data_IF_538078646207
#
_entry.id   IF_538078646207
#
_cell.length_a   1.000
_cell.length_b   1.000
_cell.length_c   1.000
_cell.angle_alpha   90.00
_cell.angle_beta   90.00
_cell.angle_gamma   90.00
#
_symmetry.space_group_name_H-M   'P 1'
#
loop_
_entity.id
_entity.type
_entity.pdbx_description
1 polymer ?
#
# COMPACT_ATOMS: atom_id res chain seq x y z
N UNK A 1 23.47 -18.18 -7.24
CA UNK A 1 23.69 -16.70 -7.57
C UNK A 1 22.36 -16.44 -6.42
N UNK A 2 23.56 -15.19 -5.79
CA UNK A 2 22.07 -14.53 -4.18
C UNK A 2 21.37 -13.59 -5.24
N UNK A 3 20.35 -13.46 -5.07
CA UNK A 3 19.39 -12.25 -5.26
C UNK A 3 19.72 -10.82 -4.70
N UNK A 4 19.95 -10.02 -5.75
CA UNK A 4 20.17 -8.64 -5.63
C UNK A 4 19.95 -7.55 -4.28
N UNK A 5 20.62 -7.47 -3.57
CA UNK A 5 19.26 -6.97 -2.51
C UNK A 5 18.53 -5.79 -2.49
N UNK A 6 17.11 -6.00 -1.54
CA UNK A 6 16.43 -5.09 -2.34
C UNK A 6 16.26 -3.43 -2.23
N UNK A 7 17.36 -2.68 -1.43
CA UNK A 7 17.88 -1.67 -1.39
C UNK A 7 18.17 -1.32 -2.97
N UNK A 8 19.65 -1.93 -3.51
CA UNK A 8 19.99 -2.02 -4.64
C UNK A 8 19.74 -2.03 -5.72
N UNK A 9 18.43 -2.66 -5.87
CA UNK A 9 17.46 -2.80 -7.24
C UNK A 9 17.07 -1.43 -7.64
N UNK A 10 16.13 -0.91 -5.98
CA UNK A 10 15.79 0.47 -6.14
C UNK A 10 16.24 1.23 -6.71
N UNK A 11 17.62 1.53 -5.67
CA UNK A 11 18.69 2.32 -6.14
C UNK A 11 19.00 2.58 -7.55
N UNK A 12 19.54 1.20 -8.15
CA UNK A 12 19.50 1.40 -9.70
C UNK A 12 18.37 2.02 -10.41
N UNK A 13 16.94 1.05 -10.39
CA UNK A 13 15.89 1.42 -10.97
C UNK A 13 15.59 3.01 -10.66
N UNK A 14 15.40 3.71 -9.66
CA UNK A 14 15.74 4.92 -9.82
C UNK A 14 16.10 5.94 -10.42
N UNK A 15 17.84 5.73 -10.60
CA UNK A 15 18.41 6.06 -11.39
C UNK A 15 18.09 6.00 -12.39
N UNK A 16 17.96 4.97 -13.22
CA UNK A 16 17.62 4.61 -14.85
C UNK A 16 16.58 4.87 -15.24
N UNK A 17 15.36 5.20 -14.12
CA UNK A 17 13.74 5.29 -14.20
C UNK A 17 13.88 6.75 -15.36
N UNK A 18 13.86 7.50 -14.98
CA UNK A 18 14.13 9.20 -15.44
C UNK A 18 14.91 9.07 -16.88
N UNK A 19 16.03 8.10 -17.28
CA UNK A 19 16.21 8.09 -18.27
C UNK A 19 15.46 7.39 -19.58
N UNK A 20 14.92 6.71 -18.76
CA UNK A 20 14.28 5.39 -19.89
C UNK A 20 12.62 5.82 -19.45
N UNK A 21 11.84 6.13 -19.01
CA UNK A 21 10.57 6.26 -18.67
C UNK A 21 10.20 7.99 -18.71
N UNK A 22 10.81 8.68 -19.43
CA UNK A 22 10.71 10.26 -19.63
C UNK A 22 9.52 10.20 -20.28
N UNK A 23 8.70 11.29 -20.56
CA UNK A 23 7.77 11.54 -21.80
C UNK A 23 8.50 11.54 -22.84
N UNK A 24 9.39 12.39 -22.72
CA UNK A 24 10.01 12.66 -24.21
C UNK A 24 10.76 11.88 -24.38
N UNK A 25 10.94 10.57 -24.08
CA UNK A 25 11.98 9.53 -24.46
C UNK A 25 11.05 8.92 -24.96
N UNK A 26 10.00 8.63 -24.22
CA UNK A 26 8.93 7.20 -25.10
C UNK A 26 8.45 7.97 -26.31
N UNK A 27 8.02 9.55 -26.35
CA UNK A 27 8.32 10.00 -27.99
C UNK A 27 9.17 9.50 -28.47
N UNK A 28 10.26 9.69 -28.49
CA UNK A 28 11.73 9.40 -29.48
C UNK A 28 11.43 8.14 -29.44
N UNK A 29 11.13 7.22 -28.86
CA UNK A 29 11.25 5.70 -28.98
C UNK A 29 10.22 4.94 -30.32
N UNK A 30 9.13 6.02 -29.87
CA UNK A 30 7.94 5.72 -30.36
C UNK A 30 8.09 6.10 -32.01
N UNK A 31 8.51 7.13 -32.34
CA UNK A 31 9.21 7.81 -33.38
C UNK A 31 10.36 6.90 -34.23
N UNK A 32 11.31 6.39 -33.44
CA UNK A 32 11.87 5.54 -33.96
C UNK A 32 11.15 4.20 -34.39
N UNK A 33 10.62 3.78 -33.34
CA UNK A 33 9.98 2.55 -33.98
C UNK A 33 8.80 2.49 -35.34
N UNK A 34 8.88 3.93 -35.21
CA UNK A 34 7.87 4.05 -36.18
C UNK A 34 8.58 4.56 -37.27
N UNK A 35 9.81 4.78 -37.68
CA UNK A 35 10.81 4.68 -38.67
C UNK A 35 11.38 3.56 -39.14
N UNK A 36 11.54 2.64 -37.95
CA UNK A 36 12.19 1.40 -38.46
C UNK A 36 11.10 0.55 -38.72
N UNK A 37 9.76 0.26 -38.67
CA UNK A 37 8.32 -0.10 -39.19
C UNK A 37 8.33 0.10 -40.79
N UNK A 38 8.61 1.41 -40.99
CA UNK A 38 8.84 2.30 -42.63
C UNK A 38 9.75 1.64 -43.56
N UNK A 39 10.91 1.57 -42.45
CA UNK A 39 12.29 0.63 -43.08
C UNK A 39 12.04 -0.92 -43.57
N UNK A 40 11.34 -1.11 -42.88
CA UNK A 40 11.10 -2.91 -42.42
C UNK A 40 9.97 -3.24 -43.70
N UNK A 41 9.12 -2.49 -43.81
CA UNK A 41 7.91 -2.47 -45.17
C UNK A 41 8.22 -1.88 -45.95
N UNK A 42 9.48 -1.33 -46.35
CA UNK A 42 9.62 -0.62 -47.60
C UNK A 42 11.31 -1.90 -47.90
N UNK A 43 11.75 -2.83 -47.04
CA UNK A 43 12.82 -3.30 -47.23
C UNK A 43 12.34 -4.45 -47.82
N UNK A 44 10.72 -5.37 -47.22
CA UNK A 44 9.88 -5.91 -47.57
C UNK A 44 8.82 -5.61 -49.12
N UNK A 45 8.53 -5.01 -49.19
CA UNK A 45 8.05 -4.28 -50.18
C UNK A 45 8.80 -4.04 -51.67
N UNK A 46 10.50 -3.78 -51.38
CA UNK A 46 10.93 -3.58 -52.74
C UNK A 46 11.94 -5.00 -53.32
N UNK A 47 11.54 -6.03 -51.77
CA UNK A 47 12.40 -7.23 -52.04
C UNK A 47 11.61 -7.67 -52.58
N UNK A 48 10.22 -8.01 -52.40
CA UNK A 48 9.37 -9.09 -52.92
C UNK A 48 9.15 -8.03 -54.94
N UNK A 49 9.11 -6.46 -54.94
CA UNK A 49 9.29 -6.38 -56.41
C UNK A 49 10.35 -6.54 -57.74
N UNK A 50 11.26 -6.02 -56.68
CA UNK A 50 12.74 -6.95 -57.19
C UNK A 50 12.06 -8.57 -57.75
N UNK A 51 12.03 -9.98 -56.42
CA UNK A 51 11.85 -10.89 -57.08
C UNK A 51 11.06 -11.08 -58.19
N UNK A 52 9.60 -10.03 -58.20
CA UNK A 52 8.78 -10.07 -58.82
C UNK A 52 9.47 -9.88 -60.50
N UNK A 53 10.37 -9.30 -60.95
CA UNK A 53 11.13 -8.30 -62.09
C UNK A 53 11.78 -9.29 -62.26
N UNK A 54 12.72 -10.47 -61.50
CA UNK A 54 13.84 -11.66 -61.97
C UNK A 54 13.11 -12.64 -62.59
N UNK A 55 11.30 -12.69 -62.24
CA UNK A 55 10.68 -14.28 -62.64
C UNK A 55 9.50 -13.68 -63.50
N UNK A 56 9.93 -12.33 -63.93
CA UNK A 56 9.35 -12.01 -65.50
C UNK A 56 10.21 -12.29 -66.97
N UNK A 57 9.26 -13.10 -67.77
CA UNK A 57 9.92 -13.85 -69.01
C UNK A 57 10.46 -12.29 -69.85
N UNK A 58 10.08 -11.42 -69.73
CA UNK A 58 11.00 -9.95 -70.43
C UNK A 58 11.80 -9.85 -70.11
N UNK A 59 12.70 -10.65 -69.05
CA UNK A 59 14.03 -9.63 -68.31
C UNK A 59 15.23 -9.67 -69.11
N UNK A 60 15.51 -8.48 -69.65
CA UNK A 60 16.11 -8.81 -71.12
C UNK A 60 17.83 -8.85 -71.21
N UNK A 61 18.57 -8.97 -70.06
CA UNK A 61 19.87 -8.86 -69.60
C UNK A 61 20.26 -10.08 -68.96
N UNK A 62 21.57 -10.69 -69.12
CA UNK A 62 22.13 -11.50 -67.94
C UNK A 62 23.22 -10.61 -66.88
N UNK A 63 23.40 -9.37 -67.21
CA UNK A 63 23.82 -8.53 -66.49
C UNK A 63 22.98 -7.63 -65.55
N UNK A 64 21.79 -7.09 -66.03
CA UNK A 64 20.70 -6.47 -65.34
C UNK A 64 20.55 -7.74 -64.29
N UNK A 65 19.91 -8.98 -64.51
CA UNK A 65 19.65 -9.86 -63.60
C UNK A 65 20.73 -10.32 -62.23
N UNK A 66 21.62 -9.85 -62.93
CA UNK A 66 22.91 -10.30 -61.35
C UNK A 66 23.16 -8.74 -60.87
N UNK A 67 22.47 -7.87 -61.58
CA UNK A 67 22.33 -6.30 -60.46
C UNK A 67 20.82 -6.15 -59.65
N UNK A 68 20.27 -6.92 -59.88
CA UNK A 68 18.71 -7.06 -59.42
C UNK A 68 19.15 -8.16 -58.21
N UNK A 69 19.67 -9.25 -58.31
CA UNK A 69 20.03 -10.36 -57.35
C UNK A 69 20.89 -9.77 -56.36
N UNK A 70 21.66 -8.89 -56.44
CA UNK A 70 22.91 -8.10 -55.71
C UNK A 70 21.72 -6.94 -54.71
N UNK A 71 20.78 -6.25 -55.52
CA UNK A 71 19.85 -5.38 -54.83
C UNK A 71 18.60 -6.54 -54.07
N UNK A 72 18.45 -7.67 -54.73
CA UNK A 72 17.71 -8.54 -53.07
C UNK A 72 18.39 -9.02 -52.30
N UNK A 73 19.51 -9.27 -52.24
CA UNK A 73 20.40 -9.60 -50.93
C UNK A 73 20.05 -8.60 -50.00
N UNK A 74 20.33 -7.71 -50.69
CA UNK A 74 20.37 -6.22 -49.86
C UNK A 74 19.16 -6.12 -48.89
N UNK A 75 18.21 -6.16 -49.66
CA UNK A 75 16.82 -6.02 -49.10
C UNK A 75 16.03 -7.11 -48.23
N UNK A 76 16.73 -8.14 -48.69
CA UNK A 76 16.89 -9.29 -47.43
C UNK A 76 17.36 -9.53 -46.84
N UNK A 77 18.76 -8.89 -46.36
CA UNK A 77 19.13 -8.38 -45.26
C UNK A 77 18.92 -7.20 -44.54
N UNK A 78 17.99 -6.32 -44.84
CA UNK A 78 17.57 -5.40 -44.64
C UNK A 78 16.41 -5.60 -43.68
N UNK A 79 15.88 -6.36 -44.19
CA UNK A 79 14.42 -7.37 -43.82
C UNK A 79 14.83 -7.95 -42.33
N UNK A 80 15.67 -8.85 -42.15
CA UNK A 80 16.31 -9.71 -41.30
C UNK A 80 16.48 -8.33 -40.02
N UNK A 81 17.59 -7.37 -40.78
CA UNK A 81 18.25 -6.53 -39.17
C UNK A 81 16.85 -5.71 -38.97
N UNK A 82 16.19 -4.97 -39.78
CA UNK A 82 14.87 -3.91 -39.30
C UNK A 82 13.69 -4.73 -38.65
N UNK A 83 13.28 -5.84 -38.75
CA UNK A 83 12.64 -6.94 -38.28
C UNK A 83 13.60 -7.57 -36.90
N UNK A 84 14.25 -7.85 -36.36
CA UNK A 84 15.20 -8.29 -35.34
C UNK A 84 14.93 -6.74 -34.39
N UNK A 85 15.39 -5.69 -35.30
CA UNK A 85 15.15 -4.25 -34.54
C UNK A 85 14.03 -4.36 -33.63
N UNK A 86 12.64 -4.38 -34.64
CA UNK A 86 11.62 -4.35 -34.06
C UNK A 86 10.89 -5.29 -33.05
N UNK A 87 11.36 -6.42 -33.32
CA UNK A 87 11.41 -7.15 -32.02
C UNK A 87 12.28 -7.06 -30.96
N UNK A 88 13.16 -6.50 -30.83
CA UNK A 88 14.13 -5.96 -29.61
C UNK A 88 12.82 -4.77 -29.13
N UNK A 89 12.66 -3.58 -29.99
CA UNK A 89 12.12 -2.85 -29.41
C UNK A 89 10.74 -3.73 -28.58
N UNK A 90 9.99 -4.31 -29.36
CA UNK A 90 8.70 -5.05 -28.34
C UNK A 90 9.32 -5.54 -27.21
N UNK A 91 10.37 -6.33 -27.30
CA UNK A 91 10.57 -7.20 -25.93
C UNK A 91 10.94 -5.57 -24.59
N UNK A 92 11.55 -4.66 -25.28
CA UNK A 92 11.85 -3.44 -24.36
C UNK A 92 10.31 -3.16 -23.89
N UNK A 93 9.61 -2.90 -24.81
CA UNK A 93 8.07 -2.16 -24.20
C UNK A 93 7.53 -2.99 -23.27
N UNK A 94 7.59 -3.79 -23.91
CA UNK A 94 7.24 -5.34 -23.12
C UNK A 94 7.57 -5.17 -21.55
N UNK A 95 8.64 -5.34 -21.76
CA UNK A 95 9.65 -6.00 -20.32
C UNK A 95 9.39 -4.49 -19.58
N UNK A 96 9.94 -3.10 -20.37
CA UNK A 96 9.11 -1.75 -19.55
C UNK A 96 8.15 -1.77 -18.63
N UNK A 97 6.67 -2.45 -19.34
CA UNK A 97 5.10 -2.43 -18.73
C UNK A 97 5.30 -3.15 -17.89
N UNK A 98 5.96 -4.59 -17.28
CA UNK A 98 6.32 -5.28 -16.80
C UNK A 98 6.90 -5.05 -15.32
N UNK A 99 7.97 -4.42 -15.37
CA UNK A 99 9.06 -3.65 -14.56
C UNK A 99 8.20 -2.70 -13.77
N UNK A 100 7.25 -1.80 -14.67
CA UNK A 100 6.46 -0.17 -13.90
C UNK A 100 5.61 -1.33 -12.97
N UNK A 101 4.75 -2.12 -13.33
CA UNK A 101 3.71 -3.26 -13.07
C UNK A 101 4.09 -3.53 -11.33
N UNK A 102 4.92 -4.16 -11.73
CA UNK A 102 5.81 -5.08 -10.55
C UNK A 102 5.89 -3.58 -9.50
N UNK A 103 6.65 -2.59 -9.91
CA UNK A 103 7.28 -1.56 -8.97
C UNK A 103 6.34 -0.90 -8.54
N UNK A 104 4.47 -0.57 -8.53
CA UNK A 104 3.77 -0.57 -8.41
C UNK A 104 3.62 -1.30 -7.31
N UNK A 105 3.24 -2.45 -7.90
CA UNK A 105 2.96 -3.43 -6.62
C UNK A 105 3.62 -3.93 -5.09
N UNK A 106 4.83 -3.63 -5.74
CA UNK A 106 5.95 -3.36 -4.72
C UNK A 106 5.74 -2.76 -3.56
N UNK A 107 5.56 -1.35 -4.27
CA UNK A 107 5.53 -0.14 -3.09
C UNK A 107 3.91 -0.10 -2.75
N UNK A 108 2.70 -0.81 -3.01
CA UNK A 108 1.52 -0.83 -2.45
C UNK A 108 1.89 -2.21 -1.16
N UNK A 109 2.85 -2.98 -1.48
CA UNK A 109 3.30 -3.96 -0.57
C UNK A 109 4.07 -3.14 0.42
N UNK A 110 4.60 -2.60 0.42
CA UNK A 110 5.56 -1.75 2.13
C UNK A 110 4.63 -0.75 2.06
N UNK A 111 3.88 -0.46 2.00
CA UNK A 111 2.64 0.78 2.45
C UNK A 111 1.39 -0.27 3.46
N UNK A 112 1.41 -1.33 2.65
CA UNK A 112 -0.03 -2.16 3.59
C UNK A 112 0.96 -3.35 4.57
N UNK A 113 2.20 -3.62 4.48
CA UNK A 113 3.06 -3.66 5.98
C UNK A 113 3.35 -2.80 6.78
N UNK A 114 3.57 -1.59 6.23
CA UNK A 114 3.73 -0.20 7.54
C UNK A 114 2.51 -0.03 8.09
N UNK A 115 1.43 -0.36 7.74
CA UNK A 115 -0.21 0.19 7.87
C UNK A 115 -0.61 -1.42 8.96
N UNK A 116 -0.06 -2.08 8.38
CA UNK A 116 -0.29 -3.52 9.51
C UNK A 116 0.56 -3.05 10.83
N UNK A 117 1.46 -2.90 10.75
CA UNK A 117 2.40 -2.98 11.67
C UNK A 117 1.73 -1.80 12.77
N UNK A 118 1.67 -0.60 12.28
CA UNK A 118 0.96 0.40 13.14
C UNK A 118 -0.66 0.17 13.08
N UNK A 119 -1.54 -0.47 12.79
CA UNK A 119 -2.88 -0.78 12.91
C UNK A 119 -2.35 -1.69 14.30
N UNK A 120 -1.17 -2.79 14.34
CA UNK A 120 -1.20 -3.70 15.46
C UNK A 120 -0.80 -3.38 16.57
N UNK A 121 0.09 -2.12 16.47
CA UNK A 121 0.73 -1.57 17.10
C UNK A 121 -0.60 -0.78 17.94
N UNK A 122 -1.62 0.06 17.22
CA UNK A 122 -2.71 0.87 17.94
C UNK A 122 -3.82 -0.38 18.49
N UNK A 123 -4.12 -0.82 17.85
CA UNK A 123 -4.89 -2.26 18.75
C UNK A 123 -4.12 -2.85 19.83
N UNK A 124 -3.11 -3.31 19.88
CA UNK A 124 -2.26 -3.34 21.24
C UNK A 124 -2.67 -2.65 22.36
N UNK A 125 -2.33 -1.06 22.00
CA UNK A 125 -2.54 0.28 22.76
C UNK A 125 -3.58 0.32 23.38
N UNK A 126 -4.96 0.11 22.48
CA UNK A 126 -6.43 0.37 22.54
C UNK A 126 -6.71 -0.59 23.55
N UNK A 127 -6.21 -2.24 22.84
CA UNK A 127 -6.38 -3.33 24.22
C UNK A 127 -6.22 -3.04 25.96
N UNK A 128 -4.61 -2.09 26.33
CA UNK A 128 -4.67 -2.33 27.17
C UNK A 128 -5.30 -0.84 27.82
N UNK A 129 -5.72 0.01 27.17
CA UNK A 129 -6.10 1.05 27.62
C UNK A 129 -7.69 0.73 27.73
N UNK A 130 -8.23 -0.03 27.72
CA UNK A 130 -9.65 -0.93 27.83
C UNK A 130 -9.89 -1.84 28.92
N UNK A 131 -8.50 -2.59 29.21
CA UNK A 131 -8.14 -3.20 30.44
C UNK A 131 -7.96 -2.24 31.33
N UNK A 132 -6.93 -1.28 31.44
CA UNK A 132 -7.44 -0.37 32.18
C UNK A 132 -8.30 0.03 32.93
N UNK A 133 -9.25 0.81 31.81
CA UNK A 133 -10.78 1.05 32.09
C UNK A 133 -11.43 0.03 32.86
N UNK A 134 -11.98 -0.57 32.50
CA UNK A 134 -12.30 -2.20 33.21
C UNK A 134 -11.85 -2.44 34.39
N UNK A 135 -10.53 -2.08 34.52
CA UNK A 135 -10.17 -2.13 36.26
C UNK A 135 -10.44 -0.97 36.87
N UNK A 136 -10.68 0.23 36.53
CA UNK A 136 -10.76 1.85 37.21
C UNK A 136 -12.64 1.61 37.33
N UNK A 137 -13.34 0.99 36.45
CA UNK A 137 -14.85 0.77 36.46
C UNK A 137 -14.95 -0.61 37.51
N UNK A 138 -14.68 -1.13 37.71
CA UNK A 138 -14.48 -2.17 38.86
C UNK A 138 -14.37 -1.27 40.24
N UNK A 139 -12.90 -0.93 40.39
CA UNK A 139 -12.66 -0.32 41.50
C UNK A 139 -13.91 1.06 41.79
N UNK A 140 -14.50 1.44 40.94
CA UNK A 140 -15.23 3.23 40.77
C UNK A 140 -16.82 2.29 41.88
N UNK A 141 -17.31 1.02 40.86
CA UNK A 141 -18.33 0.38 41.47
C UNK A 141 -18.05 -0.17 42.91
N UNK A 142 -16.92 -0.33 43.46
CA UNK A 142 -16.27 -1.26 44.39
C UNK A 142 -16.68 0.53 45.82
N UNK A 143 -16.37 1.51 45.17
CA UNK A 143 -16.02 2.34 45.85
C UNK A 143 -17.52 3.01 46.01
N UNK A 144 -18.56 3.18 44.88
CA UNK A 144 -19.61 3.18 44.83
C UNK A 144 -20.47 2.83 46.06
N UNK A 145 -20.19 1.52 45.87
CA UNK A 145 -20.96 0.41 47.33
C UNK A 145 -20.84 0.96 48.86
N UNK A 146 -19.55 0.96 48.59
CA UNK A 146 -18.58 1.34 50.09
C UNK A 146 -19.01 2.77 50.89
N UNK A 147 -19.39 3.50 49.73
CA UNK A 147 -19.96 4.72 49.39
C UNK A 147 -21.21 4.46 50.26
N UNK A 148 -22.12 4.10 49.19
CA UNK A 148 -24.20 3.78 49.76
C UNK A 148 -23.59 2.76 51.29
N UNK A 149 -23.35 2.14 51.53
CA UNK A 149 -23.19 1.38 52.62
C UNK A 149 -22.38 2.16 53.70
N UNK A 150 -21.60 2.98 53.80
CA UNK A 150 -21.07 4.14 54.85
C UNK A 150 -22.16 5.16 54.80
N UNK A 151 -22.87 5.44 54.11
CA UNK A 151 -23.87 6.39 53.82
C UNK A 151 -25.37 5.65 54.36
N UNK A 152 -25.98 4.69 54.86
CA UNK A 152 -26.76 4.26 55.16
C UNK A 152 -26.47 3.73 56.76
N UNK A 153 -25.36 3.48 57.02
CA UNK A 153 -24.37 3.09 58.49
C UNK A 153 -24.65 4.94 59.38
N UNK A 154 -23.94 5.66 58.57
CA UNK A 154 -24.27 7.34 59.05
C UNK A 154 -25.56 7.33 59.46
N UNK A 155 -26.59 7.15 58.49
CA UNK A 155 -27.73 7.68 58.50
C UNK A 155 -28.48 6.48 59.78
N UNK A 156 -27.64 5.59 59.70
CA UNK A 156 -28.59 4.69 61.33
C UNK A 156 -28.23 5.09 62.56
N UNK A 157 -26.38 5.32 62.54
CA UNK A 157 -26.08 5.73 63.92
C UNK A 157 -26.40 7.30 64.03
N UNK A 158 -27.04 7.64 63.21
CA UNK A 158 -27.64 9.06 63.11
C UNK A 158 -29.04 9.17 63.70
N UNK A 159 -29.93 8.25 64.02
CA UNK A 159 -31.39 7.99 63.73
C UNK A 159 -31.11 7.56 65.60
N UNK A 160 -30.15 6.35 65.73
CA UNK A 160 -29.74 6.02 67.26
C UNK A 160 -29.20 6.95 68.31
N UNK A 161 -28.28 8.15 67.36
CA UNK A 161 -28.15 9.25 68.41
C UNK A 161 -28.95 10.37 69.06
N UNK A 162 -30.05 10.44 67.88
CA UNK A 162 -31.18 10.99 68.11
C UNK A 162 -32.42 10.34 68.73
N UNK A 163 -32.24 8.83 69.09
CA UNK A 163 -33.42 8.17 70.23
C UNK A 163 -32.57 8.00 71.63
N UNK A 164 -31.11 8.10 71.58
CA UNK A 164 -30.52 7.94 72.50
C UNK A 164 -30.33 9.30 73.59
N UNK A 165 -30.42 10.48 72.76
CA UNK A 165 -30.73 11.95 72.59
C UNK A 165 -31.97 12.17 73.57
N UNK A 166 -33.31 11.94 72.89
CA UNK A 166 -34.21 11.49 73.96
C UNK A 166 -34.45 10.72 75.11
N UNK A 167 -34.11 9.95 75.12
CA UNK A 167 -34.17 9.37 76.14
C UNK A 167 -33.08 9.70 77.06
N UNK A 168 -31.82 10.08 76.84
CA UNK A 168 -31.40 10.97 78.03
C UNK A 168 -32.23 12.48 78.35
N UNK A 169 -33.05 12.97 77.72
CA UNK A 169 -33.85 14.25 78.25
C UNK A 169 -34.76 13.57 78.62
N UNK A 170 -35.11 12.82 78.41
CA UNK A 170 -36.47 12.08 78.93
C UNK A 170 -35.88 11.27 80.53
N UNK A 171 -34.81 10.85 80.79
CA UNK A 171 -34.09 10.85 82.00
C UNK A 171 -33.91 11.87 82.98
N UNK A 172 -33.44 12.90 82.40
CA UNK A 172 -33.16 14.24 82.81
C UNK A 172 -34.18 14.72 83.43
N UNK A 173 -35.54 14.40 82.45
CA UNK A 173 -36.79 15.11 83.37
C UNK A 173 -37.68 14.55 84.59
N UNK A 174 -37.35 13.09 84.32
CA UNK A 174 -37.69 12.14 85.32
C UNK A 174 -36.97 12.48 86.81
N UNK A 175 -35.92 12.59 86.73
CA UNK A 175 -34.90 13.26 87.78
C UNK A 175 -34.81 14.27 88.51
N UNK A 176 -35.62 15.55 87.68
CA UNK A 176 -35.81 16.50 88.18
C UNK A 176 -37.10 16.42 88.90
N UNK A 177 -38.08 15.38 88.29
CA UNK A 177 -39.31 14.89 89.66
C UNK A 177 -39.51 14.35 90.59
N UNK A 178 -38.05 12.69 90.29
CA UNK A 178 -37.91 12.30 92.01
C UNK A 178 -36.95 13.32 92.63
N UNK A 179 -36.48 14.54 92.65
CA UNK A 179 -36.21 15.30 93.70
C UNK A 179 -37.57 15.80 94.44
N UNK A 180 -38.21 16.49 93.70
CA UNK A 180 -39.55 16.97 93.72
C UNK A 180 -40.15 16.24 95.16
N UNK A 181 -40.31 14.62 94.68
CA UNK A 181 -41.14 13.92 96.01
C UNK A 181 -40.16 13.17 97.16
N UNK A 182 -39.49 13.67 97.17
CA UNK A 182 -38.66 13.84 98.35
C UNK A 182 -38.43 14.87 99.54
N UNK A 183 -39.06 15.67 99.44
CA UNK A 183 -39.74 16.93 100.26
C UNK A 183 -41.12 16.65 100.88
#
# INVERSE_FOLDING_TARGET
MLPISMQKRKSIYEKIKPLINGPNTRIVLRVVALLLLIVFVDSIVNSYNINKKLHSPEFASKIDRQNEYTRMFRYQRNIYISGFSLFLYFLIFRSQSIVADLSKMEVNQDAIAKQTKNNQSQVETLISENEKLSKQLKDLKKMEKEHQAMKSQAENTSKEYMKLKEEYNDLLGKKTKDQKKKD
#
